data_IF_233925420697
#
_entry.id   IF_233925420697
#
_cell.length_a   1.000
_cell.length_b   1.000
_cell.length_c   1.000
_cell.angle_alpha   90.00
_cell.angle_beta   90.00
_cell.angle_gamma   90.00
#
_symmetry.space_group_name_H-M   'P 1'
#
loop_
_entity.id
_entity.type
_entity.pdbx_description
1 polymer ?
#
# COMPACT_ATOMS: atom_id res chain seq x y z
N UNK A 1 -38.64 1.40 48.64
CA UNK A 1 -37.18 0.46 48.72
C UNK A 1 -36.90 -0.09 46.94
N UNK A 2 -37.12 1.21 46.14
CA UNK A 2 -37.02 1.68 44.59
C UNK A 2 -36.27 2.67 44.34
N UNK A 3 -34.93 2.48 43.07
CA UNK A 3 -34.74 3.86 42.95
C UNK A 3 -33.15 4.07 43.48
N UNK A 4 -32.31 2.76 43.89
CA UNK A 4 -31.00 3.19 44.29
C UNK A 4 -30.11 2.11 43.14
N UNK A 5 -30.39 2.06 41.45
CA UNK A 5 -29.81 0.74 40.74
C UNK A 5 -29.40 1.56 39.48
N UNK A 6 -29.86 2.65 39.30
CA UNK A 6 -30.20 3.29 37.37
C UNK A 6 -28.91 4.56 37.21
N UNK A 7 -28.40 4.88 38.09
CA UNK A 7 -27.01 6.03 37.97
C UNK A 7 -25.63 5.72 37.72
N UNK A 8 -25.33 4.19 38.03
CA UNK A 8 -24.10 3.70 37.52
C UNK A 8 -23.57 3.73 36.53
N UNK A 9 -24.55 2.82 35.61
CA UNK A 9 -24.28 2.45 33.44
C UNK A 9 -24.40 3.66 32.47
N UNK A 10 -25.14 5.01 33.30
CA UNK A 10 -24.72 6.13 32.54
C UNK A 10 -23.88 7.20 32.34
N UNK A 11 -22.98 6.99 33.41
CA UNK A 11 -21.75 7.71 34.11
C UNK A 11 -20.50 7.14 32.73
N UNK A 12 -20.54 5.99 33.12
CA UNK A 12 -19.29 5.51 32.54
C UNK A 12 -19.06 4.68 30.85
N UNK A 13 -20.29 5.05 30.01
CA UNK A 13 -20.25 5.42 28.80
C UNK A 13 -20.11 6.89 27.91
N UNK A 14 -19.47 7.64 28.66
CA UNK A 14 -19.01 9.07 27.98
C UNK A 14 -17.67 9.27 28.37
N UNK A 15 -16.63 8.05 28.63
CA UNK A 15 -15.24 7.92 28.48
C UNK A 15 -14.87 7.26 27.38
N UNK A 16 -15.43 6.10 26.94
CA UNK A 16 -14.77 5.61 26.00
C UNK A 16 -15.69 6.94 24.62
N UNK A 17 -14.43 7.52 24.51
CA UNK A 17 -14.50 8.09 22.95
C UNK A 17 -14.47 6.00 22.03
N UNK A 18 -15.65 6.30 21.25
CA UNK A 18 -15.18 5.34 20.13
C UNK A 18 -14.07 6.34 19.18
N UNK A 19 -13.20 5.62 19.54
CA UNK A 19 -11.73 5.66 18.53
C UNK A 19 -13.02 5.69 17.50
N UNK A 20 -12.86 7.05 16.47
CA UNK A 20 -13.56 7.23 15.44
C UNK A 20 -13.22 5.88 14.75
N UNK A 21 -13.58 5.12 14.70
CA UNK A 21 -13.62 3.96 13.72
C UNK A 21 -13.13 4.23 12.01
N UNK A 22 -12.33 5.12 11.62
CA UNK A 22 -12.06 5.53 10.31
C UNK A 22 -12.39 4.57 9.28
N UNK A 23 -13.36 5.07 8.53
CA UNK A 23 -14.06 4.30 7.20
C UNK A 23 -12.99 4.25 6.19
N UNK A 24 -12.58 2.72 6.77
CA UNK A 24 -11.76 2.62 5.43
C UNK A 24 -12.57 1.55 4.48
N UNK A 25 -12.86 1.90 3.09
CA UNK A 25 -13.38 1.10 2.54
C UNK A 25 -12.67 -0.37 1.47
N UNK A 26 -11.38 -0.05 2.32
CA UNK A 26 -10.48 -0.77 1.54
C UNK A 26 -9.45 -1.60 2.81
N UNK A 27 -9.09 -2.89 2.98
CA UNK A 27 -7.94 -3.30 3.51
C UNK A 27 -6.68 -4.05 2.97
N UNK A 28 -5.74 -4.14 3.47
CA UNK A 28 -4.44 -4.23 2.76
C UNK A 28 -3.61 -5.44 4.06
N UNK A 29 -3.23 -6.31 3.77
CA UNK A 29 -2.06 -6.88 4.68
C UNK A 29 -0.94 -7.24 3.42
N UNK A 30 0.21 -6.85 4.53
CA UNK A 30 1.48 -7.13 4.30
C UNK A 30 2.47 -8.06 5.06
N UNK A 31 3.26 -9.42 4.33
CA UNK A 31 3.99 -10.18 4.69
C UNK A 31 5.02 -9.64 5.20
N UNK A 32 5.66 -9.89 6.13
CA UNK A 32 6.87 -9.76 7.19
C UNK A 32 7.94 -10.10 5.62
N UNK A 33 7.95 -11.31 5.02
CA UNK A 33 8.90 -11.19 4.01
C UNK A 33 8.82 -10.15 3.00
N UNK A 34 7.54 -10.03 2.34
CA UNK A 34 7.41 -8.38 1.68
C UNK A 34 8.04 -7.65 2.30
N UNK A 35 8.11 -7.34 3.58
CA UNK A 35 8.73 -5.98 4.06
C UNK A 35 9.73 -5.93 4.09
N UNK A 36 10.10 -7.43 4.17
CA UNK A 36 11.90 -7.62 3.67
C UNK A 36 12.57 -7.59 2.72
N UNK A 37 11.86 -7.86 1.91
CA UNK A 37 11.92 -7.61 0.33
C UNK A 37 12.37 -5.76 0.15
N UNK A 38 11.60 -4.93 0.60
CA UNK A 38 11.04 -3.92 0.22
C UNK A 38 12.75 -2.90 1.38
N UNK A 39 12.80 -3.93 2.70
CA UNK A 39 13.57 -3.18 3.50
C UNK A 39 15.01 -3.74 2.13
N UNK A 40 15.44 -4.45 2.03
CA UNK A 40 16.41 -4.71 1.75
C UNK A 40 16.64 -4.39 0.51
N UNK A 41 15.70 -4.09 -0.47
CA UNK A 41 16.11 -2.93 -1.86
C UNK A 41 16.49 -1.81 -1.09
N UNK A 42 15.73 -1.22 -0.57
CA UNK A 42 16.48 0.36 0.06
C UNK A 42 17.76 0.12 1.07
N UNK A 43 17.94 -0.80 1.64
CA UNK A 43 19.38 -0.94 2.37
C UNK A 43 20.20 -1.04 1.70
N UNK A 44 19.98 -2.38 0.60
CA UNK A 44 21.46 -3.08 -0.11
C UNK A 44 21.47 -2.20 -1.44
N UNK A 45 20.37 -2.46 -2.17
CA UNK A 45 20.46 -1.75 -3.85
C UNK A 45 20.42 -0.36 -3.53
N UNK A 46 19.57 0.13 -3.51
CA UNK A 46 19.98 1.73 -3.29
C UNK A 46 21.30 2.34 -2.40
N UNK A 47 22.29 1.54 -1.89
CA UNK A 47 23.30 1.52 -0.97
C UNK A 47 23.33 2.92 0.10
N UNK A 48 21.77 3.02 0.91
CA UNK A 48 21.58 4.00 1.22
C UNK A 48 22.76 3.92 3.13
N UNK A 49 22.43 2.44 3.43
CA UNK A 49 23.23 1.99 4.71
C UNK A 49 24.82 2.67 4.08
N UNK A 50 25.15 2.00 2.97
CA UNK A 50 26.23 1.89 2.60
C UNK A 50 27.40 3.05 2.47
N UNK A 51 26.36 4.11 2.12
CA UNK A 51 26.49 5.99 1.75
C UNK A 51 26.96 6.23 3.12
N UNK A 52 25.78 5.95 4.06
CA UNK A 52 25.82 6.63 5.42
C UNK A 52 26.58 6.45 6.15
N UNK A 53 27.11 5.24 5.72
CA UNK A 53 28.58 4.26 7.05
C UNK A 53 29.97 4.87 6.06
N UNK A 54 30.00 5.23 4.73
CA UNK A 54 31.43 5.60 4.35
C UNK A 54 31.43 6.61 4.84
N UNK A 55 30.94 7.62 5.14
CA UNK A 55 30.81 9.02 5.85
C UNK A 55 30.92 9.23 7.03
N UNK A 56 30.99 7.54 8.09
CA UNK A 56 31.18 7.32 9.47
C UNK A 56 33.12 7.76 9.87
N UNK A 57 32.91 8.60 10.39
CA UNK A 57 34.17 8.87 11.50
C UNK A 57 34.46 8.17 12.52
N UNK A 58 35.07 7.48 12.51
CA UNK A 58 35.63 6.02 13.85
C UNK A 58 36.43 7.82 15.10
N UNK A 59 35.73 7.81 16.40
CA UNK A 59 37.31 8.77 17.03
C UNK A 59 38.07 7.89 17.27
N UNK A 60 39.39 8.79 17.28
CA UNK A 60 40.77 8.45 17.60
C UNK A 60 41.01 7.35 19.03
N UNK A 61 41.36 6.43 19.05
CA UNK A 61 41.23 5.79 20.56
C UNK A 61 42.73 5.94 21.18
N UNK A 62 42.66 5.95 22.75
CA UNK A 62 44.08 6.65 23.22
C UNK A 62 44.06 5.82 24.18
N UNK A 63 44.93 5.08 24.82
CA UNK A 63 45.34 4.35 25.96
C UNK A 63 46.30 4.88 26.40
N UNK A 64 46.13 5.16 27.87
CA UNK A 64 46.87 5.48 28.98
C UNK A 64 47.52 4.41 29.20
N UNK A 65 49.58 4.77 28.99
CA UNK A 65 49.96 3.73 29.39
C UNK A 65 50.06 3.51 30.82
N UNK A 66 50.17 1.97 31.28
CA UNK A 66 49.99 1.75 32.31
C UNK A 66 51.98 1.43 32.35
N UNK A 67 52.36 1.55 33.95
CA UNK A 67 53.50 1.11 33.83
C UNK A 67 54.58 -0.36 33.28
N UNK A 68 53.21 -0.73 33.06
CA UNK A 68 53.79 -2.40 31.94
C UNK A 68 53.88 -2.02 30.40
N UNK A 69 53.32 -1.01 30.27
CA UNK A 69 52.55 -1.07 28.49
C UNK A 69 52.73 0.66 27.61
N UNK A 70 53.32 0.31 26.81
CA UNK A 70 53.61 1.70 26.38
C UNK A 70 52.24 1.70 25.41
N UNK A 71 52.45 3.44 26.29
CA UNK A 71 51.05 4.49 25.13
C UNK A 71 50.80 3.83 24.14
N UNK A 72 49.16 3.34 24.02
CA UNK A 72 48.74 2.88 22.54
C UNK A 72 48.14 3.86 21.90
N UNK A 73 48.00 4.30 20.46
CA UNK A 73 47.12 5.70 20.10
C UNK A 73 46.49 5.04 18.63
N UNK A 74 45.63 4.94 18.23
CA UNK A 74 44.74 4.41 17.15
C UNK A 74 43.94 5.66 16.09
N UNK A 75 44.71 6.31 15.23
CA UNK A 75 43.90 7.20 14.69
C UNK A 75 43.73 6.72 13.04
N UNK A 76 42.84 8.12 12.58
CA UNK A 76 42.27 7.64 11.41
C UNK A 76 41.82 6.63 10.90
N UNK A 77 40.92 5.86 11.75
CA UNK A 77 39.85 4.83 11.96
C UNK A 77 39.00 5.23 10.97
N UNK A 78 39.12 4.16 9.98
CA UNK A 78 37.72 4.67 8.82
C UNK A 78 37.15 3.64 8.03
N UNK A 79 36.35 3.37 7.95
CA UNK A 79 35.07 2.09 6.83
C UNK A 79 35.57 2.40 5.32
N UNK A 80 36.42 0.94 5.26
CA UNK A 80 37.03 0.70 4.18
C UNK A 80 35.47 -0.21 3.70
N UNK A 81 35.09 -1.30 4.09
CA UNK A 81 34.11 -1.77 3.77
C UNK A 81 33.27 -2.31 4.62
N UNK A 82 31.45 -2.38 4.10
CA UNK A 82 30.25 -2.86 4.45
C UNK A 82 30.08 -4.38 3.82
N UNK A 83 30.48 -5.71 4.54
CA UNK A 83 29.67 -6.94 4.27
C UNK A 83 28.27 -7.02 3.93
N UNK A 84 27.88 -7.78 3.35
CA UNK A 84 26.58 -7.83 3.03
C UNK A 84 25.43 -7.62 4.08
N UNK A 85 24.62 -6.67 4.48
CA UNK A 85 24.04 -6.98 5.97
C UNK A 85 22.78 -8.27 5.58
N UNK A 86 22.26 -8.50 6.69
CA UNK A 86 21.47 -9.79 6.60
C UNK A 86 20.57 -9.24 7.64
N UNK A 87 19.21 -9.15 6.48
CA UNK A 87 18.52 -8.54 7.33
C UNK A 87 16.94 -9.15 7.57
N UNK A 88 16.51 -9.48 8.99
CA UNK A 88 15.07 -9.45 9.19
C UNK A 88 14.05 -9.40 9.84
N UNK A 89 13.02 -9.21 9.85
CA UNK A 89 12.08 -8.52 10.11
C UNK A 89 10.60 -9.16 10.88
N UNK A 90 10.65 -9.04 11.99
CA UNK A 90 9.85 -9.86 12.67
C UNK A 90 8.23 -9.01 13.18
N UNK A 91 7.06 -9.55 13.06
CA UNK A 91 5.96 -8.22 13.46
C UNK A 91 5.75 -8.62 14.75
N UNK A 92 5.43 -7.81 15.34
CA UNK A 92 5.06 -7.79 17.04
C UNK A 92 3.53 -7.19 16.92
N UNK A 93 2.87 -8.03 17.63
CA UNK A 93 1.56 -7.49 17.85
C UNK A 93 1.33 -6.91 18.55
N UNK A 94 0.75 -5.47 18.20
CA UNK A 94 0.11 -4.09 19.08
C UNK A 94 1.31 -3.42 19.09
N UNK A 95 2.62 -3.84 19.07
CA UNK A 95 3.76 -3.24 19.60
C UNK A 95 4.42 -2.21 18.27
N UNK A 96 4.89 -3.04 16.81
CA UNK A 96 5.14 -2.39 15.73
C UNK A 96 6.21 -4.09 15.15
N UNK A 97 6.95 -2.98 14.66
CA UNK A 97 7.97 -3.83 13.77
C UNK A 97 9.41 -3.97 14.16
N UNK A 98 9.49 -5.33 14.62
CA UNK A 98 11.15 -5.79 14.73
C UNK A 98 11.71 -5.92 13.26
N UNK A 99 13.13 -4.43 13.86
CA UNK A 99 14.01 -4.64 12.63
C UNK A 99 15.45 -5.30 12.99
N UNK A 100 16.02 -6.62 12.50
CA UNK A 100 17.50 -6.89 13.06
C UNK A 100 17.87 -6.76 11.71
N UNK A 101 19.36 -6.23 11.80
CA UNK A 101 20.25 -5.86 10.73
C UNK A 101 21.82 -6.58 11.17
N UNK A 102 22.47 -7.89 10.77
CA UNK A 102 23.99 -8.64 10.88
C UNK A 102 24.32 -7.83 9.67
N UNK A 103 25.66 -7.25 10.31
CA UNK A 103 26.35 -6.66 8.83
C UNK A 103 28.21 -6.78 9.59
N UNK A 104 28.96 -7.08 8.64
CA UNK A 104 30.35 -7.05 9.28
C UNK A 104 31.00 -5.62 8.73
N UNK A 105 31.71 -5.51 9.64
CA UNK A 105 32.36 -3.85 8.74
C UNK A 105 33.85 -4.23 9.07
N UNK A 106 34.88 -3.56 8.53
CA UNK A 106 35.96 -4.04 8.06
C UNK A 106 36.64 -2.22 8.11
N UNK A 107 37.22 -1.94 9.30
CA UNK A 107 37.79 -0.43 9.75
C UNK A 107 39.57 -0.86 9.44
N UNK A 108 39.87 0.30 9.34
CA UNK A 108 41.74 0.54 8.55
C UNK A 108 41.70 1.47 9.79
N UNK A 109 43.00 2.34 10.05
CA UNK A 109 43.74 3.09 10.52
C UNK A 109 44.93 3.13 10.90
N UNK A 110 45.55 3.70 11.80
CA UNK A 110 46.97 3.40 12.04
C UNK A 110 47.08 3.29 13.72
N UNK A 111 47.82 2.48 14.09
CA UNK A 111 48.40 2.04 15.34
C UNK A 111 49.56 2.80 15.45
N UNK A 112 49.58 3.39 16.70
CA UNK A 112 50.87 4.21 17.46
C UNK A 112 51.38 3.16 18.75
N UNK A 113 52.08 2.21 18.82
CA UNK A 113 52.28 1.82 20.13
C UNK A 113 53.66 2.14 20.65
N UNK A 114 54.14 3.22 21.71
CA UNK A 114 55.34 3.52 21.67
C UNK A 114 56.17 4.52 20.66
N UNK A 115 56.53 4.39 19.93
CA UNK A 115 57.62 4.81 19.07
C UNK A 115 57.13 4.37 17.23
N UNK A 116 56.66 2.73 17.63
CA UNK A 116 56.07 2.34 16.06
C UNK A 116 54.81 2.88 15.59
N UNK A 117 55.19 3.09 14.44
CA UNK A 117 53.41 3.49 13.58
C UNK A 117 53.25 1.80 12.53
N UNK A 118 51.98 1.09 12.79
CA UNK A 118 52.00 0.11 11.98
C UNK A 118 50.32 0.71 11.85
N UNK A 119 49.92 -0.28 10.35
CA UNK A 119 48.70 -0.53 10.24
C UNK A 119 47.61 -1.58 10.94
N UNK A 120 46.05 -1.12 11.08
CA UNK A 120 45.57 -1.91 11.64
C UNK A 120 44.40 -2.16 10.97
N UNK A 121 43.91 -3.11 11.30
CA UNK A 121 42.65 -3.88 9.94
C UNK A 121 42.04 -4.23 11.03
N UNK A 122 40.58 -3.94 11.23
CA UNK A 122 39.89 -4.29 12.26
C UNK A 122 38.52 -4.94 11.86
N UNK A 123 38.18 -6.80 11.71
CA UNK A 123 36.96 -6.61 11.37
C UNK A 123 36.11 -6.91 12.70
N UNK A 124 34.82 -6.27 12.56
CA UNK A 124 33.59 -6.54 13.26
C UNK A 124 32.76 -6.86 12.86
N UNK A 125 31.92 -8.10 13.40
CA UNK A 125 30.58 -8.34 13.16
C UNK A 125 29.68 -7.52 14.00
N UNK A 126 29.04 -6.72 13.51
CA UNK A 126 27.15 -6.43 14.36
C UNK A 126 26.17 -6.56 14.36
N UNK A 127 25.26 -6.42 14.96
CA UNK A 127 23.98 -6.79 14.74
C UNK A 127 23.06 -6.06 15.57
N UNK A 128 22.72 -5.37 15.11
CA UNK A 128 21.71 -3.92 14.77
C UNK A 128 20.30 -4.20 15.44
N UNK A 129 19.39 -4.22 16.29
CA UNK A 129 18.04 -4.62 16.70
C UNK A 129 17.29 -2.70 16.51
N UNK A 130 16.37 -2.87 16.12
CA UNK A 130 15.36 -1.84 16.36
C UNK A 130 13.84 -2.18 16.13
N UNK A 131 13.15 -1.33 17.32
CA UNK A 131 11.48 -1.17 16.98
C UNK A 131 11.69 -0.40 16.11
N UNK A 132 10.57 -0.61 15.05
CA UNK A 132 9.87 0.50 14.49
C UNK A 132 8.52 0.91 14.49
N UNK A 133 7.90 1.68 15.14
CA UNK A 133 6.88 2.03 15.21
C UNK A 133 6.04 2.97 14.31
N UNK A 134 4.68 2.99 14.32
CA UNK A 134 4.01 3.92 13.19
C UNK A 134 3.56 5.01 14.55
N UNK A 135 3.40 6.18 14.24
CA UNK A 135 2.92 6.97 15.11
C UNK A 135 2.46 8.31 14.52
N UNK A 136 1.42 9.32 15.11
CA UNK A 136 0.97 10.60 14.94
C UNK A 136 0.10 10.28 13.72
N UNK A 137 -0.95 9.74 13.27
CA UNK A 137 -1.88 9.54 12.67
C UNK A 137 -2.69 10.24 12.17
N UNK A 138 -2.44 11.45 11.45
CA UNK A 138 -3.35 12.69 11.14
C UNK A 138 -3.64 12.67 9.58
N UNK A 139 -5.00 12.95 8.75
CA UNK A 139 -5.50 13.17 7.82
C UNK A 139 -4.84 12.52 6.53
N UNK A 140 -4.36 10.78 7.43
CA UNK A 140 -4.11 10.18 6.11
C UNK A 140 -2.43 9.86 6.34
N UNK A 141 -1.85 10.51 6.86
CA UNK A 141 -0.36 10.59 7.14
C UNK A 141 0.15 10.41 8.63
N UNK A 142 1.23 9.59 8.67
CA UNK A 142 1.82 8.69 9.55
C UNK A 142 3.33 9.21 9.84
N UNK A 143 3.49 8.67 10.98
CA UNK A 143 5.17 9.22 10.93
C UNK A 143 5.95 7.57 11.44
N UNK A 144 7.15 7.10 10.86
CA UNK A 144 7.28 6.29 11.09
C UNK A 144 8.50 6.28 12.01
N UNK A 145 8.65 5.88 13.60
CA UNK A 145 9.60 6.18 14.75
C UNK A 145 10.45 4.96 15.01
N UNK A 146 11.64 5.19 15.11
CA UNK A 146 12.79 3.92 15.57
C UNK A 146 13.18 4.43 16.94
N UNK A 147 12.25 2.79 17.64
CA UNK A 147 12.23 3.02 19.12
C UNK A 147 13.65 1.92 19.83
N UNK A 148 14.03 2.10 20.57
CA UNK A 148 14.89 0.69 21.36
C UNK A 148 16.05 0.28 20.37
N UNK A 149 16.75 0.80 19.93
CA UNK A 149 17.99 1.09 18.88
C UNK A 149 18.56 0.48 19.76
N UNK A 150 19.10 -1.20 19.41
CA UNK A 150 20.32 -1.69 20.24
C UNK A 150 21.20 -2.42 19.02
N UNK A 151 22.62 -1.97 19.78
CA UNK A 151 23.90 -2.18 18.53
C UNK A 151 24.60 -3.32 19.22
N UNK A 152 24.72 -4.82 18.84
CA UNK A 152 25.67 -5.20 19.80
C UNK A 152 26.85 -6.16 18.99
N UNK A 153 27.88 -5.78 19.48
CA UNK A 153 29.20 -6.41 18.82
C UNK A 153 29.37 -7.57 19.15
N UNK A 154 29.60 -8.13 17.73
CA UNK A 154 29.72 -9.98 17.55
C UNK A 154 31.43 -10.26 17.79
N UNK A 155 31.70 -10.69 16.50
CA UNK A 155 33.25 -11.56 16.92
C UNK A 155 33.81 -9.87 16.70
N UNK A 156 35.14 -9.62 17.31
CA UNK A 156 35.99 -8.63 16.83
C UNK A 156 37.20 -9.56 16.16
N UNK A 157 37.77 -9.13 15.30
CA UNK A 157 39.11 -9.83 14.90
C UNK A 157 40.20 -8.12 14.31
N UNK A 158 41.16 -8.35 15.30
CA UNK A 158 41.83 -7.64 14.71
C UNK A 158 43.43 -7.75 13.97
N UNK A 159 44.01 -7.69 13.40
CA UNK A 159 44.94 -7.69 12.97
C UNK A 159 46.23 -6.25 12.46
N UNK A 160 47.09 -6.99 13.02
CA UNK A 160 48.06 -5.55 12.65
C UNK A 160 49.39 -5.93 12.08
N UNK A 161 49.86 -5.07 10.91
CA UNK A 161 50.83 -5.86 10.08
C UNK A 161 52.03 -6.32 10.36
N UNK A 162 52.42 -5.65 11.52
CA UNK A 162 53.51 -6.46 12.48
C UNK A 162 53.52 -8.20 12.76
N UNK A 163 52.19 -8.20 13.45
CA UNK A 163 51.56 -9.66 13.76
C UNK A 163 51.76 -9.83 14.89
N UNK A 164 52.20 -8.19 15.70
CA UNK A 164 52.49 -8.23 17.46
C UNK A 164 51.31 -7.61 17.67
N UNK A 165 50.23 -8.55 17.97
CA UNK A 165 48.92 -8.45 18.66
C UNK A 165 49.47 -8.35 20.65
N UNK A 166 49.46 -7.12 20.94
CA UNK A 166 49.05 -6.82 22.48
C UNK A 166 47.80 -7.38 23.00
N UNK A 167 47.73 -7.54 24.08
CA UNK A 167 46.25 -7.88 24.73
C UNK A 167 45.69 -7.10 24.79
N UNK A 168 46.24 -5.63 25.50
CA UNK A 168 46.26 -4.21 25.73
C UNK A 168 45.51 -3.76 24.67
N UNK A 169 46.38 -3.86 23.25
CA UNK A 169 45.42 -3.15 22.08
C UNK A 169 43.78 -3.54 21.82
N UNK A 170 43.77 -5.09 22.00
CA UNK A 170 42.71 -5.89 21.83
C UNK A 170 41.69 -4.69 22.92
N UNK A 171 41.48 -5.06 24.15
CA UNK A 171 40.78 -4.51 25.24
C UNK A 171 40.06 -3.33 24.78
N UNK A 172 41.47 -2.04 24.47
CA UNK A 172 41.04 -0.49 24.26
C UNK A 172 40.19 -1.05 23.61
N UNK A 173 40.42 -1.48 21.99
CA UNK A 173 40.07 -1.48 20.79
C UNK A 173 38.63 -1.88 20.99
N UNK A 174 38.03 -2.70 21.84
CA UNK A 174 37.22 -3.23 21.99
C UNK A 174 35.71 -2.70 22.95
N UNK A 175 36.63 -1.96 24.10
CA UNK A 175 35.54 -1.07 24.68
C UNK A 175 35.54 0.46 23.97
N UNK A 176 36.50 0.71 23.40
CA UNK A 176 36.39 1.82 22.53
C UNK A 176 35.04 1.31 21.34
N UNK A 177 35.07 0.58 20.68
CA UNK A 177 34.28 0.20 19.12
C UNK A 177 33.15 0.07 20.10
N UNK A 178 33.10 -0.75 21.35
CA UNK A 178 31.21 -0.92 22.14
C UNK A 178 31.19 0.72 22.83
N UNK A 179 31.16 1.09 22.57
CA UNK A 179 30.76 2.28 23.10
C UNK A 179 30.39 3.37 21.90
N UNK A 180 31.48 3.55 21.07
CA UNK A 180 31.10 4.28 19.83
C UNK A 180 30.22 3.60 18.63
N UNK A 181 30.12 2.61 18.65
CA UNK A 181 29.80 1.74 17.09
C UNK A 181 28.32 2.18 17.36
N UNK A 182 27.54 1.64 18.51
CA UNK A 182 26.18 1.74 18.67
C UNK A 182 25.39 3.43 18.67
N UNK A 183 26.72 4.70 18.79
CA UNK A 183 26.08 5.47 18.80
C UNK A 183 26.42 6.13 17.65
N UNK A 184 26.50 5.53 16.72
CA UNK A 184 27.34 5.92 15.12
C UNK A 184 26.54 4.84 13.96
N UNK A 185 25.89 4.22 14.49
CA UNK A 185 25.43 2.75 13.72
C UNK A 185 23.65 3.23 13.84
N UNK A 186 23.20 3.71 15.25
CA UNK A 186 21.61 3.36 15.25
C UNK A 186 21.10 5.21 14.30
N UNK A 187 21.48 6.00 14.49
CA UNK A 187 21.25 6.89 13.96
C UNK A 187 21.24 6.74 12.49
N UNK A 188 21.85 6.04 11.74
CA UNK A 188 22.02 5.26 10.49
C UNK A 188 20.28 4.59 10.08
N UNK A 189 20.13 4.11 11.12
CA UNK A 189 19.03 2.82 10.48
C UNK A 189 17.98 3.85 10.84
N UNK A 190 17.91 4.84 11.78
CA UNK A 190 16.44 5.82 11.75
C UNK A 190 16.73 6.93 10.70
N UNK A 191 17.92 7.18 9.37
CA UNK A 191 17.51 8.00 8.45
C UNK A 191 17.05 7.12 7.33
N UNK A 192 17.36 6.27 7.41
CA UNK A 192 16.87 4.59 6.67
C UNK A 192 15.43 4.48 6.39
N UNK A 193 14.76 4.55 7.94
CA UNK A 193 13.61 4.73 8.86
C UNK A 193 12.43 5.66 7.93
N UNK A 194 13.33 6.64 8.04
CA UNK A 194 12.37 8.47 7.50
C UNK A 194 12.57 8.21 5.86
N UNK A 195 13.64 7.42 5.37
CA UNK A 195 13.25 7.88 3.71
C UNK A 195 12.41 6.71 3.41
N UNK A 196 12.30 5.28 4.17
CA UNK A 196 11.12 4.59 3.81
C UNK A 196 10.10 4.84 4.21
N UNK A 197 9.66 5.84 5.31
CA UNK A 197 8.43 6.57 5.26
C UNK A 197 8.09 7.86 4.39
N UNK A 198 9.05 8.37 3.64
CA UNK A 198 9.03 8.84 2.66
C UNK A 198 7.84 7.89 1.14
N UNK A 199 8.89 7.34 1.00
CA UNK A 199 8.79 6.17 -0.32
C UNK A 199 7.18 6.00 -0.11
N UNK A 200 6.66 4.72 1.60
CA UNK A 200 5.38 4.34 1.58
C UNK A 200 4.62 6.03 1.72
N UNK A 201 4.45 6.72 2.00
CA UNK A 201 3.80 7.28 2.08
C UNK A 201 3.10 8.25 0.75
N UNK A 202 4.19 8.26 -0.30
CA UNK A 202 3.87 8.66 -1.64
C UNK A 202 3.38 7.62 -2.34
N UNK A 203 3.17 6.10 -1.80
CA UNK A 203 2.64 5.36 -2.00
C UNK A 203 1.06 5.15 -1.58
N UNK A 204 0.61 5.54 -0.49
CA UNK A 204 -0.62 5.15 0.42
C UNK A 204 -1.10 5.99 -0.46
N UNK A 205 -0.95 7.51 0.08
CA UNK A 205 -1.79 8.66 -0.54
C UNK A 205 -1.48 8.60 -2.28
N UNK A 206 -2.23 8.80 -2.93
CA UNK A 206 -2.47 8.87 -4.48
C UNK A 206 -3.56 8.59 -5.14
N UNK A 207 -3.52 10.05 -5.87
CA UNK A 207 -5.00 10.08 -7.15
C UNK A 207 -4.85 9.53 -8.21
N UNK A 208 -5.35 8.29 -8.26
CA UNK A 208 -5.54 7.87 -9.39
C UNK A 208 -6.74 8.11 -10.15
N UNK A 209 -6.25 8.81 -11.75
CA UNK A 209 -7.53 9.37 -13.14
C UNK A 209 -7.56 8.14 -13.72
N UNK A 210 -8.94 8.27 -13.52
CA UNK A 210 -9.73 7.00 -14.29
C UNK A 210 -10.88 7.69 -15.02
N UNK A 211 -9.54 7.43 -16.41
CA UNK A 211 -9.73 7.80 -17.86
C UNK A 211 -10.20 9.21 -17.66
N UNK A 212 -11.39 9.70 -18.41
CA UNK A 212 -12.55 11.24 -18.28
C UNK A 212 -13.02 10.89 -17.47
N UNK A 213 -13.72 10.03 -16.97
CA UNK A 213 -15.17 9.40 -15.81
C UNK A 213 -14.59 10.41 -14.59
N UNK A 214 -13.15 10.53 -13.83
CA UNK A 214 -12.67 10.96 -12.60
C UNK A 214 -11.89 10.75 -11.89
N UNK A 215 -11.69 10.58 -10.47
CA UNK A 215 -10.70 10.16 -10.09
C UNK A 215 -11.16 9.17 -8.73
N UNK A 216 -10.19 8.20 -8.44
CA UNK A 216 -9.90 7.54 -7.10
C UNK A 216 -8.54 7.65 -6.21
N UNK A 217 -9.18 8.92 -4.60
CA UNK A 217 -8.49 9.09 -4.31
C UNK A 217 -7.89 7.97 -2.90
N UNK A 218 -6.98 7.57 -2.79
CA UNK A 218 -6.53 6.08 -1.39
C UNK A 218 -5.97 7.29 -0.87
N UNK A 219 -6.29 6.88 0.15
CA UNK A 219 -5.56 7.65 1.49
C UNK A 219 -5.65 6.09 2.19
N UNK A 220 -4.83 6.48 3.39
CA UNK A 220 -4.64 5.59 4.56
C UNK A 220 -5.78 6.18 5.63
N UNK A 221 -6.85 5.24 6.35
CA UNK A 221 -7.68 5.65 6.81
C UNK A 221 -6.91 5.43 8.68
N UNK A 222 -6.43 4.78 8.88
CA UNK A 222 -6.26 4.26 10.55
C UNK A 222 -4.60 4.08 10.14
N UNK A 223 -3.76 4.34 11.84
CA UNK A 223 -2.38 3.50 11.34
C UNK A 223 -2.41 2.50 11.32
N UNK A 224 -1.32 2.15 10.55
CA UNK A 224 -1.02 0.63 10.04
C UNK A 224 -0.65 -0.54 11.85
N UNK A 225 -1.09 -1.12 11.54
CA UNK A 225 -1.24 -2.37 12.60
C UNK A 225 -0.73 -3.55 12.32
N UNK A 226 0.25 -4.28 13.40
CA UNK A 226 0.66 -5.28 13.06
C UNK A 226 -0.32 -6.58 14.15
N UNK A 227 -0.40 -7.44 13.51
CA UNK A 227 -1.09 -8.76 14.04
C UNK A 227 -0.04 -9.86 14.46
N UNK A 228 1.43 -9.81 14.53
CA UNK A 228 1.67 -10.84 14.56
C UNK A 228 2.25 -11.70 13.35
N UNK A 229 1.61 -11.53 12.41
CA UNK A 229 1.48 -12.25 11.12
C UNK A 229 1.81 -11.69 9.66
N UNK A 230 1.05 -10.16 10.09
CA UNK A 230 1.41 -9.42 8.82
C UNK A 230 1.36 -8.11 9.13
N UNK A 231 1.64 -6.71 8.79
CA UNK A 231 0.81 -5.69 9.11
C UNK A 231 -0.07 -5.16 7.71
N UNK A 232 -0.90 -5.14 8.78
CA UNK A 232 -2.19 -4.28 8.49
C UNK A 232 -2.38 -3.05 8.34
N UNK A 233 -3.36 -2.69 7.17
CA UNK A 233 -3.30 -1.27 6.72
C UNK A 233 -4.56 -1.02 6.05
N UNK A 234 -5.16 -0.49 6.72
CA UNK A 234 -7.25 0.27 6.23
C UNK A 234 -6.84 1.43 5.25
N UNK A 235 -7.08 1.36 4.46
CA UNK A 235 -7.25 2.36 3.44
C UNK A 235 -8.73 2.77 2.95
N UNK A 236 -9.06 4.23 2.81
CA UNK A 236 -9.55 5.13 2.39
C UNK A 236 -9.67 5.04 0.96
N UNK A 237 -10.83 5.06 -0.21
CA UNK A 237 -10.99 5.21 -1.44
C UNK A 237 -11.98 6.18 -1.64
N UNK A 238 -11.73 7.15 -1.94
CA UNK A 238 -12.71 8.62 -2.17
C UNK A 238 -13.21 8.49 -3.80
N UNK A 239 -13.88 8.02 -4.15
CA UNK A 239 -14.22 7.71 -5.73
C UNK A 239 -15.26 8.91 -6.02
N UNK A 240 -14.53 10.17 -6.80
CA UNK A 240 -14.95 11.30 -7.42
C UNK A 240 -15.34 11.64 -8.71
N UNK A 241 -16.28 12.09 -9.47
CA UNK A 241 -17.11 12.87 -10.66
C UNK A 241 -15.92 13.56 -11.19
N UNK A 242 -15.95 13.86 -12.64
CA UNK A 242 -15.42 15.15 -13.18
C UNK A 242 -16.60 15.85 -12.77
N UNK A 243 -16.45 17.16 -11.83
CA UNK A 243 -17.11 18.15 -11.24
C UNK A 243 -17.13 17.88 -9.74
N UNK A 244 -16.13 17.35 -9.01
CA UNK A 244 -15.79 16.99 -7.91
C UNK A 244 -16.54 16.13 -6.81
N UNK A 245 -17.37 15.45 -7.55
CA UNK A 245 -18.64 15.13 -6.56
C UNK A 245 -18.33 13.79 -6.62
N UNK A 246 -18.82 13.17 -5.14
CA UNK A 246 -17.81 12.47 -4.27
C UNK A 246 -18.88 11.33 -4.31
N UNK A 247 -18.92 10.25 -5.02
CA UNK A 247 -19.86 8.73 -5.23
C UNK A 247 -19.90 8.25 -3.46
N UNK A 248 -21.24 8.09 -2.98
CA UNK A 248 -20.91 7.56 -1.55
C UNK A 248 -21.09 6.08 -1.57
N UNK A 249 -20.53 5.34 -0.88
CA UNK A 249 -19.93 3.86 -0.72
C UNK A 249 -19.75 4.17 0.96
N UNK A 250 -20.15 2.78 1.17
CA UNK A 250 -19.58 2.09 2.47
C UNK A 250 -18.37 2.18 2.74
N UNK A 251 -17.53 2.90 3.54
CA UNK A 251 -16.05 2.76 3.69
C UNK A 251 -15.99 2.27 5.28
N UNK A 252 -16.88 1.20 5.53
CA UNK A 252 -16.37 0.03 6.72
C UNK A 252 -15.21 -0.56 6.97
N UNK A 253 -14.24 -0.67 7.82
CA UNK A 253 -12.94 -1.81 7.63
C UNK A 253 -13.26 -2.98 7.44
N UNK A 254 -12.42 -3.95 6.71
CA UNK A 254 -13.13 -4.79 5.93
C UNK A 254 -12.34 -6.06 6.95
N UNK A 255 -12.83 -7.34 7.03
CA UNK A 255 -12.27 -8.10 7.61
C UNK A 255 -11.59 -8.92 6.88
N UNK A 256 -9.94 -8.70 7.09
CA UNK A 256 -8.75 -9.71 6.73
C UNK A 256 -8.74 -10.54 6.69
N UNK A 257 -8.95 -11.61 5.53
CA UNK A 257 -8.59 -13.20 5.32
C UNK A 257 -6.84 -13.65 5.74
N UNK A 258 -6.34 -14.50 6.49
CA UNK A 258 -5.26 -14.73 6.97
C UNK A 258 -4.21 -14.59 5.61
N UNK A 259 -3.21 -14.11 5.37
CA UNK A 259 -2.36 -13.73 4.50
C UNK A 259 -1.89 -14.75 3.79
N UNK A 260 -1.83 -16.21 4.58
CA UNK A 260 -1.39 -17.80 4.09
C UNK A 260 0.18 -17.10 3.29
N UNK A 261 0.91 -18.19 2.13
CA UNK A 261 1.79 -17.95 1.61
C UNK A 261 2.11 -16.71 0.65
N UNK A 262 1.42 -15.78 0.57
CA UNK A 262 1.13 -14.80 -0.41
C UNK A 262 1.45 -13.35 0.44
N UNK A 263 3.00 -12.48 -0.43
CA UNK A 263 3.47 -11.53 -0.26
C UNK A 263 2.19 -10.70 -0.22
N UNK A 264 1.10 -10.49 -0.76
CA UNK A 264 0.23 -8.94 -0.16
C UNK A 264 -1.00 -9.35 -0.80
N UNK A 265 -2.11 -8.74 0.54
CA UNK A 265 -3.51 -9.24 0.11
C UNK A 265 -4.23 -8.16 0.39
N UNK A 266 -4.98 -7.88 -0.70
CA UNK A 266 -5.89 -6.72 -0.83
C UNK A 266 -7.58 -7.19 -0.71
N UNK A 267 -8.30 -6.53 0.10
CA UNK A 267 -9.73 -7.02 0.10
C UNK A 267 -10.34 -5.72 -0.03
N UNK A 268 -11.62 -5.77 -1.07
CA UNK A 268 -12.02 -4.45 -1.85
C UNK A 268 -13.49 -4.95 -1.05
N UNK A 269 -14.70 -4.07 -0.31
CA UNK A 269 -15.63 -3.87 -0.28
C UNK A 269 -16.43 -4.40 -1.92
N UNK A 270 -17.85 -4.47 -1.60
CA UNK A 270 -18.48 -4.66 -2.81
C UNK A 270 -19.18 -2.87 -2.92
N UNK A 271 -19.37 -2.59 -2.17
CA UNK A 271 -19.87 -0.54 -2.28
C UNK A 271 -18.49 -0.14 -2.92
N UNK A 272 -17.75 -0.26 -2.45
CA UNK A 272 -16.34 0.81 -3.46
C UNK A 272 -16.49 0.52 -4.66
N UNK A 273 -16.44 -1.24 -4.93
CA UNK A 273 -16.15 -1.65 -6.49
C UNK A 273 -17.93 -1.13 -6.90
N UNK A 274 -18.56 -0.99 -6.49
CA UNK A 274 -20.26 -0.67 -6.92
C UNK A 274 -20.14 1.26 -6.87
N UNK A 275 -19.56 1.59 -6.38
CA UNK A 275 -18.97 3.62 -6.87
C UNK A 275 -17.79 3.65 -7.92
N UNK A 276 -16.96 2.71 -8.31
CA UNK A 276 -16.07 2.52 -8.96
C UNK A 276 -16.54 2.71 -10.54
N UNK A 277 -17.96 1.40 -10.14
CA UNK A 277 -17.98 0.55 -11.70
C UNK A 277 -19.16 2.19 -11.64
N UNK A 278 -19.97 2.27 -10.99
CA UNK A 278 -20.80 3.80 -11.62
C UNK A 278 -20.00 5.20 -11.90
N UNK A 279 -18.90 5.11 -11.58
CA UNK A 279 -17.85 6.09 -12.50
C UNK A 279 -17.28 5.66 -14.04
N UNK A 280 -16.72 4.77 -14.33
CA UNK A 280 -16.20 3.69 -15.19
C UNK A 280 -17.55 3.44 -16.15
N UNK A 281 -18.62 3.36 -15.84
CA UNK A 281 -19.54 2.88 -17.10
C UNK A 281 -20.45 3.84 -17.12
N UNK A 282 -20.46 5.11 -17.14
CA UNK A 282 -21.05 6.33 -17.95
C UNK A 282 -20.91 6.05 -19.48
N UNK A 283 -21.84 5.14 -19.90
CA UNK A 283 -22.49 4.99 -20.85
C UNK A 283 -23.15 6.18 -21.68
N UNK A 284 -22.65 7.26 -22.57
CA UNK A 284 -23.75 7.83 -23.09
C UNK A 284 -24.92 6.99 -23.91
N UNK A 285 -25.99 7.73 -23.89
CA UNK A 285 -27.39 7.31 -25.24
C UNK A 285 -26.42 6.85 -26.47
N UNK A 286 -27.14 5.58 -26.76
CA UNK A 286 -26.29 5.04 -27.73
C UNK A 286 -27.98 5.11 -28.64
N UNK A 287 -27.54 6.16 -29.98
CA UNK A 287 -29.00 5.20 -31.21
C UNK A 287 -28.31 5.30 -31.98
N UNK A 288 -28.96 4.11 -32.69
CA UNK A 288 -28.33 3.56 -33.85
C UNK A 288 -29.55 3.39 -35.32
N UNK A 289 -29.17 3.42 -36.28
CA UNK A 289 -30.38 2.85 -37.19
C UNK A 289 -30.46 1.38 -36.73
N UNK A 290 -31.78 1.45 -37.24
CA UNK A 290 -32.65 -0.23 -37.03
C UNK A 290 -32.30 -1.27 -38.48
N UNK A 291 -31.25 -1.15 -38.89
CA UNK A 291 -30.95 -1.93 -40.69
C UNK A 291 -30.16 -2.91 -40.02
N UNK A 292 -29.99 -4.30 -41.07
CA UNK A 292 -29.83 -5.38 -41.10
C UNK A 292 -28.32 -5.24 -41.07
N UNK A 293 -27.41 -4.18 -41.29
CA UNK A 293 -26.37 -3.99 -41.29
C UNK A 293 -25.66 -3.70 -39.82
N UNK A 294 -26.17 -3.64 -38.97
CA UNK A 294 -26.22 -2.69 -37.34
C UNK A 294 -27.00 -4.06 -36.68
N UNK A 295 -28.17 -4.19 -36.74
CA UNK A 295 -28.47 -5.22 -36.30
C UNK A 295 -29.32 -6.36 -36.84
N UNK A 296 -28.79 -7.58 -37.23
CA UNK A 296 -29.36 -8.54 -37.68
C UNK A 296 -30.46 -9.09 -37.51
N UNK A 297 -31.48 -8.79 -36.63
CA UNK A 297 -32.81 -8.66 -35.86
C UNK A 297 -33.56 -7.59 -36.30
N UNK A 298 -32.87 -6.92 -37.02
CA UNK A 298 -33.77 -5.39 -37.36
C UNK A 298 -34.96 -5.85 -38.83
N UNK A 299 -34.84 -6.50 -39.29
CA UNK A 299 -36.01 -7.06 -40.50
C UNK A 299 -36.99 -7.62 -39.32
N UNK A 300 -36.37 -8.38 -38.89
CA UNK A 300 -38.22 -9.47 -38.14
C UNK A 300 -38.41 -9.06 -36.81
N UNK A 301 -37.63 -8.03 -36.15
CA UNK A 301 -38.28 -6.65 -35.47
C UNK A 301 -39.54 -5.55 -35.92
N UNK A 302 -39.05 -5.24 -37.17
CA UNK A 302 -39.81 -4.27 -37.88
C UNK A 302 -40.95 -4.89 -38.65
N UNK A 303 -40.88 -6.19 -38.88
CA UNK A 303 -42.34 -7.10 -38.87
C UNK A 303 -42.76 -7.23 -38.05
N UNK A 304 -42.41 -7.67 -36.95
CA UNK A 304 -42.74 -7.44 -35.22
C UNK A 304 -43.81 -6.61 -35.19
N UNK A 305 -43.42 -5.05 -35.41
CA UNK A 305 -43.69 -3.93 -35.06
C UNK A 305 -45.12 -3.37 -35.87
N UNK A 306 -44.99 -4.12 -36.89
CA UNK A 306 -46.33 -3.86 -38.17
C UNK A 306 -47.33 -4.51 -37.42
N UNK A 307 -47.17 -5.78 -36.92
CA UNK A 307 -48.17 -6.82 -35.80
C UNK A 307 -48.83 -6.07 -34.85
N UNK A 308 -47.59 -5.72 -33.92
CA UNK A 308 -48.01 -4.74 -32.93
C UNK A 308 -48.93 -3.43 -33.06
N UNK A 309 -49.12 -2.94 -33.93
CA UNK A 309 -49.70 -1.50 -34.14
C UNK A 309 -50.73 -1.45 -33.78
N UNK A 310 -51.43 -1.02 -33.07
CA UNK A 310 -52.57 -0.74 -32.72
C UNK A 310 -54.07 -0.37 -34.54
N UNK A 311 -54.68 -1.11 -34.42
CA UNK A 311 -55.77 -0.90 -35.28
C UNK A 311 -56.28 0.45 -35.50
N UNK A 312 -55.67 1.48 -36.48
CA UNK A 312 -56.29 2.73 -36.75
C UNK A 312 -55.11 3.99 -36.35
N UNK A 313 -53.71 3.52 -35.94
CA UNK A 313 -52.59 4.12 -36.02
C UNK A 313 -52.01 4.23 -37.54
N UNK A 314 -52.63 5.34 -38.32
CA UNK A 314 -51.87 5.82 -39.60
C UNK A 314 -50.62 6.18 -39.47
N UNK A 315 -50.41 6.62 -38.71
CA UNK A 315 -48.92 7.07 -38.09
C UNK A 315 -47.66 6.28 -37.65
N UNK A 316 -48.44 4.96 -37.56
CA UNK A 316 -47.09 3.99 -37.26
C UNK A 316 -47.12 3.19 -38.61
N UNK A 317 -48.27 2.70 -39.34
CA UNK A 317 -47.98 2.86 -41.03
C UNK A 317 -46.80 3.05 -41.78
N UNK A 318 -46.13 4.29 -41.29
CA UNK A 318 -45.23 4.66 -42.56
C UNK A 318 -43.78 3.30 -42.77
N UNK A 319 -43.21 4.08 -43.70
CA UNK A 319 -41.65 3.56 -44.39
C UNK A 319 -41.06 3.97 -43.66
N UNK A 320 -40.75 4.84 -42.63
CA UNK A 320 -40.06 5.72 -42.45
C UNK A 320 -39.07 4.55 -41.50
N UNK A 321 -37.88 4.96 -41.35
CA UNK A 321 -36.68 4.51 -40.77
C UNK A 321 -36.55 3.83 -39.04
N UNK A 322 -36.96 3.07 -38.53
CA UNK A 322 -37.06 2.87 -37.59
C UNK A 322 -35.33 2.90 -36.72
N UNK A 323 -35.31 3.69 -35.38
CA UNK A 323 -33.80 3.69 -35.08
C UNK A 323 -34.22 3.33 -33.36
N UNK A 324 -33.06 2.74 -32.78
CA UNK A 324 -33.27 2.28 -31.69
C UNK A 324 -32.41 3.21 -30.78
N UNK A 325 -32.86 3.51 -29.77
CA UNK A 325 -32.19 4.17 -28.32
C UNK A 325 -31.67 2.94 -27.08
N UNK A 326 -30.53 2.89 -26.92
CA UNK A 326 -30.23 2.34 -25.56
C UNK A 326 -29.69 3.59 -24.73
N UNK A 327 -30.36 3.73 -23.59
CA UNK A 327 -30.02 4.72 -22.47
C UNK A 327 -30.28 3.24 -21.35
N UNK A 328 -29.03 3.68 -20.44
CA UNK A 328 -28.82 2.76 -19.54
C UNK A 328 -29.31 3.61 -18.13
N UNK A 329 -29.94 2.71 -17.52
CA UNK A 329 -30.66 3.57 -16.33
C UNK A 329 -30.46 3.23 -14.64
N UNK A 330 -30.12 4.16 -14.28
CA UNK A 330 -29.53 3.98 -12.95
C UNK A 330 -28.17 3.76 -12.78
N UNK A 331 -27.45 3.53 -11.67
CA UNK A 331 -25.86 2.53 -11.30
C UNK A 331 -26.11 1.27 -11.44
N UNK A 332 -24.66 0.98 -12.22
CA UNK A 332 -24.51 -0.26 -12.69
C UNK A 332 -23.86 -1.03 -11.35
N UNK A 333 -24.71 -2.18 -10.67
CA UNK A 333 -24.01 -3.13 -9.49
C UNK A 333 -23.41 -4.71 -9.71
N UNK A 334 -21.97 -4.04 -8.97
CA UNK A 334 -21.48 -5.34 -9.15
C UNK A 334 -21.91 -6.14 -7.77
N UNK A 335 -22.04 -7.54 -7.61
CA UNK A 335 -22.85 -8.70 -6.46
C UNK A 335 -21.34 -9.35 -6.84
N UNK A 336 -20.86 -9.82 -5.42
CA UNK A 336 -19.72 -10.51 -5.11
C UNK A 336 -20.43 -11.80 -4.17
N UNK A 337 -20.45 -12.80 -4.85
CA UNK A 337 -20.74 -14.20 -4.11
C UNK A 337 -19.40 -15.12 -4.34
N UNK A 338 -19.42 -15.93 -3.33
CA UNK A 338 -18.49 -16.87 -3.14
C UNK A 338 -17.77 -17.43 -4.95
N UNK A 339 -16.87 -17.42 -5.04
CA UNK A 339 -16.12 -17.47 -6.77
C UNK A 339 -16.93 -17.02 -7.48
N UNK A 340 -17.64 -16.22 -7.37
CA UNK A 340 -18.50 -15.41 -8.55
C UNK A 340 -18.60 -13.72 -8.44
N UNK A 341 -18.67 -13.44 -9.50
CA UNK A 341 -18.96 -11.80 -9.59
C UNK A 341 -19.90 -11.58 -10.91
N UNK A 342 -21.20 -10.94 -10.81
CA UNK A 342 -22.23 -10.30 -11.69
C UNK A 342 -21.87 -9.15 -11.84
N UNK A 343 -22.56 -8.73 -12.42
CA UNK A 343 -23.14 -7.23 -12.53
C UNK A 343 -24.38 -6.88 -13.36
N UNK A 344 -25.09 -5.95 -12.49
CA UNK A 344 -26.49 -5.91 -12.80
C UNK A 344 -26.91 -4.94 -13.29
N UNK A 345 -26.89 -4.75 -14.65
CA UNK A 345 -27.36 -3.30 -15.56
C UNK A 345 -29.34 -2.86 -15.50
N UNK A 346 -29.82 -2.07 -16.13
CA UNK A 346 -30.93 -1.88 -16.41
C UNK A 346 -31.09 -0.82 -17.66
N UNK A 347 -31.62 -1.41 -19.02
CA UNK A 347 -31.31 -0.27 -19.85
C UNK A 347 -32.56 -0.59 -20.63
N UNK A 348 -33.27 0.85 -20.44
CA UNK A 348 -33.97 1.59 -21.31
C UNK A 348 -33.61 1.18 -23.04
N UNK A 349 -34.59 0.24 -23.86
CA UNK A 349 -34.84 0.40 -25.19
C UNK A 349 -35.28 1.35 -25.62
N UNK A 350 -35.26 1.96 -26.44
CA UNK A 350 -36.70 3.04 -26.96
C UNK A 350 -36.51 2.83 -28.51
N UNK A 351 -37.26 2.42 -28.87
CA UNK A 351 -38.00 2.26 -30.49
C UNK A 351 -38.76 3.64 -30.82
N UNK A 352 -38.40 4.21 -31.74
CA UNK A 352 -38.97 5.22 -32.22
C UNK A 352 -38.43 5.47 -33.99
N UNK A 353 -39.30 6.48 -34.86
CA UNK A 353 -39.05 6.92 -36.05
C UNK A 353 -39.29 8.44 -35.88
N UNK A 354 -38.62 8.64 -37.00
CA UNK A 354 -38.42 10.52 -37.33
C UNK A 354 -39.11 10.27 -38.34
N UNK A 355 -40.34 11.61 -37.83
CA UNK A 355 -41.14 12.13 -39.53
C UNK A 355 -40.38 13.12 -40.14
N UNK A 356 -40.29 13.35 -41.22
CA UNK A 356 -39.99 14.29 -42.26
C UNK A 356 -40.03 15.70 -41.90
N UNK A 357 -41.32 16.20 -40.72
CA UNK A 357 -41.25 17.39 -40.06
C UNK A 357 -40.93 17.68 -38.88
N UNK A 358 -39.68 16.56 -38.84
CA UNK A 358 -38.64 16.59 -37.57
C UNK A 358 -39.47 16.10 -35.94
N UNK A 359 -40.69 15.87 -35.96
CA UNK A 359 -40.98 15.22 -34.35
C UNK A 359 -40.87 13.71 -35.05
N UNK A 360 -40.66 13.22 -33.51
CA UNK A 360 -40.17 11.65 -32.82
C UNK A 360 -41.37 11.26 -32.07
N UNK A 361 -41.77 9.96 -32.90
CA UNK A 361 -42.84 9.00 -33.31
C UNK A 361 -42.27 7.49 -32.14
N UNK A 362 -42.29 7.67 -30.86
CA UNK A 362 -42.36 6.71 -29.80
C UNK A 362 -42.70 5.28 -30.12
N UNK A 363 -42.42 4.82 -30.69
CA UNK A 363 -43.41 3.18 -30.94
C UNK A 363 -43.66 2.37 -30.14
N UNK A 364 -41.76 1.81 -29.11
CA UNK A 364 -42.31 1.13 -28.12
C UNK A 364 -41.00 1.54 -27.34
N UNK A 365 -41.43 1.43 -25.80
CA UNK A 365 -40.41 1.87 -24.58
C UNK A 365 -40.14 0.29 -23.92
N UNK A 366 -39.13 -0.34 -23.79
CA UNK A 366 -38.83 -1.27 -23.39
C UNK A 366 -37.84 -1.14 -21.84
N UNK A 367 -37.96 -2.22 -20.76
CA UNK A 367 -36.92 -2.19 -20.19
C UNK A 367 -36.22 -3.56 -19.93
N UNK A 368 -35.26 -3.79 -19.89
CA UNK A 368 -34.13 -4.68 -20.14
C UNK A 368 -33.36 -4.54 -19.07
N UNK A 369 -33.45 -5.78 -17.75
CA UNK A 369 -32.57 -5.96 -16.44
C UNK A 369 -31.21 -7.08 -17.12
N UNK A 370 -30.48 -6.88 -16.90
CA UNK A 370 -29.45 -8.08 -17.57
C UNK A 370 -28.90 -7.83 -16.61
N UNK A 371 -28.25 -9.43 -16.41
CA UNK A 371 -27.00 -9.96 -15.30
C UNK A 371 -26.26 -10.03 -16.34
N UNK A 372 -24.41 -9.70 -16.32
CA UNK A 372 -23.67 -9.91 -17.18
C UNK A 372 -23.05 -10.83 -16.08
N UNK A 373 -21.84 -11.90 -16.21
CA UNK A 373 -21.24 -12.57 -15.45
C UNK A 373 -19.66 -11.71 -15.41
N UNK A 374 -19.29 -11.86 -14.39
CA UNK A 374 -17.72 -11.03 -14.20
C UNK A 374 -16.43 -11.94 -14.31
N UNK A 375 -15.26 -11.92 -14.84
CA UNK A 375 -14.04 -12.27 -14.62
C UNK A 375 -13.38 -11.34 -14.11
N UNK A 376 -12.68 -11.25 -12.86
CA UNK A 376 -11.60 -10.53 -12.37
C UNK A 376 -10.45 -10.80 -12.88
N UNK A 377 -9.30 -9.89 -13.22
CA UNK A 377 -8.28 -10.10 -13.03
C UNK A 377 -7.25 -8.74 -12.91
N UNK A 378 -6.22 -9.11 -12.30
CA UNK A 378 -5.17 -8.08 -11.96
C UNK A 378 -3.59 -8.07 -13.26
N UNK A 379 -3.77 -6.84 -14.10
CA UNK A 379 -2.84 -6.89 -15.29
C UNK A 379 -2.25 -5.23 -14.98
N UNK A 380 -1.28 -5.27 -14.87
CA UNK A 380 0.24 -4.13 -14.79
C UNK A 380 -0.61 -3.49 -13.62
N UNK A 381 -1.09 -4.14 -12.56
CA UNK A 381 -1.16 -3.10 -11.28
C UNK A 381 -2.88 -2.73 -11.59
N UNK A 382 -3.55 -3.53 -12.43
CA UNK A 382 -5.14 -2.74 -12.51
C UNK A 382 -6.00 -3.70 -12.21
N UNK A 383 -6.82 -3.52 -11.78
CA UNK A 383 -7.97 -4.13 -11.70
C UNK A 383 -8.84 -4.44 -13.10
N UNK A 384 -8.87 -5.49 -13.82
CA UNK A 384 -9.59 -6.10 -15.06
C UNK A 384 -11.53 -6.57 -14.78
N UNK A 385 -12.46 -6.21 -15.04
CA UNK A 385 -13.12 -6.53 -15.15
C UNK A 385 -14.00 -7.34 -16.41
N UNK A 386 -13.69 -8.16 -16.95
CA UNK A 386 -14.13 -8.58 -17.92
C UNK A 386 -16.07 -8.65 -17.70
N UNK A 387 -16.72 -8.59 -18.72
CA UNK A 387 -18.20 -8.75 -18.52
C UNK A 387 -18.49 -9.49 -19.83
N UNK A 388 -19.28 -10.36 -19.57
CA UNK A 388 -20.11 -11.32 -20.82
C UNK A 388 -21.38 -11.62 -20.15
N UNK A 389 -22.20 -11.66 -21.36
CA UNK A 389 -23.84 -12.67 -20.60
C UNK A 389 -23.53 -13.65 -20.78
N UNK A 390 -24.37 -13.84 -19.51
CA UNK A 390 -24.31 -15.64 -18.76
C UNK A 390 -24.75 -16.56 -20.21
#
# INVERSE_FOLDING_TARGET
MMVLKLFGIIFFCGLLSPSQEVLSGLSCAVSPQAMKNVLSDAIIHSGLIHQHLQGLVVPNIMGEGSPLSSPTSITDLHLIKVGVPKLSVMLLPGIGVQLTIGAKLQLRGNCLVGLLSELIDILVEVNITANIKCTNFESGTFQVVTEDCLCILGAIKIKVLSGLLTLSVNELVLRQLTATLPALLCPVVDIVMNLVNIHLLSTLNAVIPVGTAGTIHYQLASIPYTSGKFLGLDLDGVVKQVGGSTIPHDSSPSALPPLMDRLLLLVMRQSFLNAVLSLVLQLPPRTFPCTPDVFSGASRLREAMLTIAPAGCSACSGTSPLSIKLVLRGNPLILLEENKASVKLSVLIQLFSNHLDGSILNLLLLRADLALNVRVSVVGGRLMLQLALG
#
